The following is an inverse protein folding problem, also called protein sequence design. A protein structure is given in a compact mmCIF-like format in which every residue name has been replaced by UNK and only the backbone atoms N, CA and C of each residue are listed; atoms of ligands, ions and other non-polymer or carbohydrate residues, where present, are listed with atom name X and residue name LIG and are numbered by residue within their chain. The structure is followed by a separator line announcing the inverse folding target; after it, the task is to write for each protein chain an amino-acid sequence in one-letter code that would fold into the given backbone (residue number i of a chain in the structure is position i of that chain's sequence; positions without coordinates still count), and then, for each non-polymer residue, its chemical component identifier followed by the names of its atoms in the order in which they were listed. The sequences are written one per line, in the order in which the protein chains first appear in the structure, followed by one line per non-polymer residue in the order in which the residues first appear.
data_IF_121608295675
#
_entry.id   IF_121608295675
#
_cell.length_a   1.000
_cell.length_b   1.000
_cell.length_c   1.000
_cell.angle_alpha   90.00
_cell.angle_beta   90.00
_cell.angle_gamma   90.00
#
_symmetry.space_group_name_H-M   'P 1'
#
loop_
_entity.id
_entity.type
_entity.pdbx_description
1 polymer ?
#
# COMPACT_ATOMS: atom_id res chain seq x y z
N UNK A 1 -14.92 34.58 30.30
CA UNK A 1 -14.05 35.27 29.47
C UNK A 1 -13.51 33.92 28.19
N UNK A 2 -14.51 33.08 27.71
CA UNK A 2 -14.24 32.46 26.39
C UNK A 2 -15.31 32.14 25.48
N UNK A 3 -16.17 33.10 24.94
CA UNK A 3 -17.55 32.57 24.54
C UNK A 3 -17.58 33.31 23.00
N UNK A 4 -16.43 32.85 21.87
CA UNK A 4 -16.15 33.79 20.89
C UNK A 4 -15.59 33.22 19.51
N UNK A 5 -15.72 31.71 19.31
CA UNK A 5 -14.73 30.89 18.09
C UNK A 5 -15.80 30.12 17.55
N UNK A 6 -17.32 29.96 17.53
CA UNK A 6 -18.11 28.94 17.13
C UNK A 6 -18.86 29.54 16.14
N UNK A 7 -18.55 31.06 15.47
CA UNK A 7 -19.50 32.00 14.43
C UNK A 7 -18.86 31.83 13.68
N UNK A 8 -17.50 31.41 12.84
CA UNK A 8 -16.67 31.20 11.70
C UNK A 8 -17.42 29.99 10.45
N UNK A 9 -17.73 29.31 10.90
CA UNK A 9 -18.08 27.75 9.91
C UNK A 9 -19.88 28.13 9.38
N UNK A 10 -20.86 28.78 9.64
CA UNK A 10 -21.44 28.64 9.53
C UNK A 10 -21.83 29.78 8.20
N UNK A 11 -21.00 30.61 7.61
CA UNK A 11 -21.22 31.29 6.73
C UNK A 11 -20.21 31.15 5.39
N UNK A 12 -19.49 30.41 5.41
CA UNK A 12 -18.59 29.68 4.51
C UNK A 12 -19.44 29.10 3.54
N UNK A 13 -20.38 27.99 4.02
CA UNK A 13 -21.60 27.28 3.45
C UNK A 13 -22.46 27.95 2.57
N UNK A 14 -22.80 29.42 2.90
CA UNK A 14 -24.09 29.84 2.44
C UNK A 14 -23.97 30.99 1.27
N UNK A 15 -22.51 31.29 1.13
CA UNK A 15 -21.56 31.85 -0.33
C UNK A 15 -21.56 31.35 -1.78
N UNK A 16 -21.64 29.62 -1.58
CA UNK A 16 -21.71 28.54 -2.61
C UNK A 16 -22.63 28.56 -3.28
N UNK A 17 -23.51 28.80 -3.07
CA UNK A 17 -25.04 28.67 -3.49
C UNK A 17 -25.42 29.84 -4.18
N UNK A 18 -24.68 30.94 -4.25
CA UNK A 18 -25.40 32.41 -4.86
C UNK A 18 -24.42 33.03 -5.93
N UNK A 19 -23.32 31.85 -6.57
CA UNK A 19 -22.86 32.04 -7.59
C UNK A 19 -23.06 31.01 -8.79
N UNK A 20 -24.34 30.36 -8.88
CA UNK A 20 -24.15 29.17 -10.04
C UNK A 20 -25.16 30.13 -10.46
N UNK A 21 -25.60 31.25 -10.70
CA UNK A 21 -26.42 31.48 -11.61
C UNK A 21 -26.45 32.83 -12.63
N UNK A 22 -25.42 32.41 -13.21
CA UNK A 22 -24.54 32.87 -14.76
C UNK A 22 -25.02 32.07 -16.35
N UNK A 23 -25.78 32.11 -16.84
CA UNK A 23 -26.11 31.86 -17.93
C UNK A 23 -25.00 31.47 -19.24
N UNK A 24 -24.39 30.98 -19.52
CA UNK A 24 -23.45 30.99 -20.87
C UNK A 24 -23.97 30.37 -22.06
N UNK A 25 -24.38 30.71 -22.98
CA UNK A 25 -24.53 30.74 -24.25
C UNK A 25 -23.59 29.60 -25.66
N UNK A 26 -24.01 28.64 -25.72
CA UNK A 26 -23.59 28.10 -26.73
C UNK A 26 -22.68 28.65 -27.85
N UNK A 27 -21.28 27.98 -27.62
CA UNK A 27 -20.20 28.49 -29.06
C UNK A 27 -20.07 27.14 -29.19
N UNK A 28 -20.23 26.55 -30.47
CA UNK A 28 -19.70 24.69 -30.73
C UNK A 28 -18.29 25.16 -31.22
N UNK A 29 -17.20 24.15 -30.21
CA UNK A 29 -16.18 24.03 -30.82
C UNK A 29 -16.16 22.62 -30.54
N UNK A 30 -15.74 21.54 -31.89
CA UNK A 30 -15.77 20.75 -32.25
C UNK A 30 -14.64 19.59 -31.11
N UNK A 31 -14.84 18.68 -30.43
CA UNK A 31 -14.09 17.52 -29.93
C UNK A 31 -13.55 17.24 -30.75
N UNK A 32 -12.54 17.68 -30.14
CA UNK A 32 -11.18 16.62 -30.22
C UNK A 32 -11.40 15.28 -29.75
N UNK A 33 -10.89 13.90 -30.73
CA UNK A 33 -11.12 12.81 -29.83
C UNK A 33 -10.17 12.78 -28.54
N UNK A 34 -11.02 12.02 -27.66
CA UNK A 34 -9.88 11.64 -26.50
C UNK A 34 -9.20 10.72 -27.04
N UNK A 35 -7.60 10.93 -26.23
CA UNK A 35 -6.78 9.53 -26.87
C UNK A 35 -7.49 8.38 -26.23
N UNK A 36 -7.73 6.92 -27.00
CA UNK A 36 -8.17 6.34 -26.10
C UNK A 36 -7.22 5.27 -25.41
N UNK A 37 -8.22 4.79 -24.53
CA UNK A 37 -7.48 4.24 -23.32
C UNK A 37 -6.27 3.37 -23.98
N UNK A 38 -5.76 2.62 -23.35
CA UNK A 38 -4.65 1.74 -23.87
C UNK A 38 -5.56 -0.10 -23.36
N UNK A 39 -5.61 -0.18 -24.20
CA UNK A 39 -6.36 -1.46 -24.40
C UNK A 39 -6.16 -2.48 -23.10
N UNK A 40 -7.18 -2.91 -22.20
CA UNK A 40 -6.73 -3.97 -21.01
C UNK A 40 -6.12 -5.15 -21.22
N UNK A 41 -5.07 -5.46 -21.18
CA UNK A 41 -4.61 -7.31 -21.62
C UNK A 41 -5.91 -7.86 -21.37
N UNK A 42 -6.16 -9.00 -22.45
CA UNK A 42 -7.11 -10.13 -22.38
C UNK A 42 -6.79 -10.44 -21.02
N UNK A 43 -7.97 -10.74 -20.17
CA UNK A 43 -7.86 -11.51 -19.02
C UNK A 43 -7.77 -12.77 -19.25
N UNK A 44 -6.43 -13.33 -18.80
CA UNK A 44 -6.28 -14.36 -18.70
C UNK A 44 -6.99 -15.74 -17.71
N UNK A 45 -7.51 -16.56 -18.01
CA UNK A 45 -8.68 -17.41 -17.95
C UNK A 45 -8.00 -18.50 -16.49
N UNK A 46 -6.60 -18.50 -16.33
CA UNK A 46 -6.49 -19.49 -15.66
C UNK A 46 -4.68 -18.73 -14.87
N UNK A 47 -4.23 -18.68 -13.99
CA UNK A 47 -3.35 -17.97 -13.09
C UNK A 47 -2.78 -18.89 -12.08
N UNK A 48 -2.10 -20.21 -13.08
CA UNK A 48 -0.71 -21.00 -11.65
C UNK A 48 0.28 -20.38 -10.71
N UNK A 49 0.03 -19.65 -9.87
CA UNK A 49 1.14 -19.31 -8.91
C UNK A 49 1.69 -20.18 -8.35
N UNK A 50 2.53 -20.06 -8.27
CA UNK A 50 3.84 -20.88 -7.14
C UNK A 50 4.00 -20.43 -5.90
N UNK A 51 3.34 -21.33 -4.93
CA UNK A 51 2.92 -21.22 -3.47
C UNK A 51 4.34 -21.63 -2.73
N UNK A 52 4.56 -20.48 -1.70
CA UNK A 52 5.98 -20.91 -0.85
C UNK A 52 5.48 -20.08 0.31
N UNK A 53 5.58 -21.07 1.51
CA UNK A 53 5.49 -20.38 2.66
C UNK A 53 6.75 -19.63 3.53
N UNK A 54 6.86 -18.90 4.08
CA UNK A 54 7.85 -18.51 5.29
C UNK A 54 8.19 -19.44 5.95
N UNK A 55 7.29 -20.56 6.63
CA UNK A 55 8.19 -21.99 7.25
C UNK A 55 9.49 -22.33 6.52
N UNK A 56 8.63 -22.88 4.98
CA UNK A 56 9.29 -23.70 4.18
C UNK A 56 10.56 -23.26 3.46
N UNK A 57 10.54 -21.98 3.38
CA UNK A 57 11.96 -21.11 3.57
C UNK A 57 12.96 -21.08 4.85
N UNK A 58 12.29 -21.18 5.90
CA UNK A 58 12.86 -21.32 6.94
C UNK A 58 12.78 -19.93 7.80
N UNK A 59 11.90 -19.79 9.16
CA UNK A 59 11.52 -18.54 9.99
C UNK A 59 12.74 -18.13 10.34
N UNK A 60 13.53 -17.75 10.50
CA UNK A 60 15.14 -17.15 10.74
C UNK A 60 16.10 -17.34 9.68
N UNK A 61 15.86 -17.37 8.69
CA UNK A 61 16.76 -17.52 7.36
C UNK A 61 16.39 -16.18 6.27
N UNK A 62 16.51 -15.57 7.40
CA UNK A 62 16.54 -13.97 6.91
C UNK A 62 17.20 -13.65 5.66
N UNK A 63 18.31 -14.33 5.35
CA UNK A 63 19.02 -13.89 3.99
C UNK A 63 18.16 -14.83 2.87
N UNK A 64 17.50 -15.95 2.80
CA UNK A 64 17.14 -16.65 1.60
C UNK A 64 15.49 -15.98 1.67
N UNK A 65 15.03 -15.44 2.77
CA UNK A 65 13.86 -14.51 2.73
C UNK A 65 14.05 -13.09 1.69
N UNK A 66 14.65 -12.44 2.24
CA UNK A 66 14.91 -11.21 1.65
C UNK A 66 15.54 -11.64 0.11
N UNK A 67 16.13 -12.40 -0.71
CA UNK A 67 16.48 -13.20 -1.41
C UNK A 67 15.02 -13.52 -2.36
N UNK A 68 14.07 -14.06 -1.88
CA UNK A 68 12.77 -14.89 -2.80
C UNK A 68 11.96 -13.59 -2.93
N UNK A 69 12.19 -13.06 -1.63
CA UNK A 69 11.18 -12.02 -2.00
C UNK A 69 11.52 -10.86 -3.39
N UNK A 70 13.38 -10.78 -3.42
CA UNK A 70 13.83 -9.58 -4.15
C UNK A 70 13.51 -10.48 -5.24
N UNK A 71 14.00 -12.03 -5.73
CA UNK A 71 13.39 -12.19 -7.15
C UNK A 71 11.69 -12.69 -7.59
N UNK A 72 10.92 -12.56 -6.18
CA UNK A 72 9.18 -12.51 -6.58
C UNK A 72 9.58 -10.83 -7.05
N UNK A 73 9.49 -9.87 -6.79
CA UNK A 73 9.41 -8.62 -7.33
C UNK A 73 10.15 -8.34 -8.70
N UNK A 74 11.27 -9.08 -9.19
CA UNK A 74 11.38 -9.41 -10.47
C UNK A 74 10.35 -10.04 -11.26
N UNK A 75 9.90 -11.29 -11.10
CA UNK A 75 9.33 -12.12 -11.67
C UNK A 75 7.86 -11.54 -11.61
N UNK A 76 6.80 -10.77 -10.43
CA UNK A 76 6.09 -10.82 -10.18
C UNK A 76 5.56 -8.92 -10.91
N UNK A 77 6.79 -8.61 -11.56
CA UNK A 77 6.47 -7.27 -12.26
C UNK A 77 5.86 -7.26 -14.05
N UNK A 78 5.92 -8.51 -14.34
CA UNK A 78 5.12 -8.33 -15.47
C UNK A 78 3.74 -9.17 -15.47
N UNK A 79 3.72 -10.51 -14.80
CA UNK A 79 2.71 -11.45 -14.33
C UNK A 79 2.72 -11.69 -12.80
N UNK A 80 1.53 -11.90 -12.46
CA UNK A 80 1.91 -12.72 -10.97
C UNK A 80 2.04 -14.16 -11.58
N UNK A 81 3.16 -14.46 -10.43
CA UNK A 81 4.13 -15.82 -10.58
C UNK A 81 4.29 -16.33 -9.31
N UNK A 82 5.31 -15.80 -8.31
CA UNK A 82 5.36 -16.02 -7.13
C UNK A 82 4.47 -15.61 -5.84
N UNK A 83 3.89 -16.47 -4.87
CA UNK A 83 3.24 -16.37 -3.94
C UNK A 83 4.18 -16.89 -3.03
N UNK A 84 4.71 -15.72 -2.18
CA UNK A 84 5.92 -15.73 -0.65
C UNK A 84 4.27 -15.70 0.70
N UNK A 85 4.14 -16.03 1.44
CA UNK A 85 3.08 -16.08 2.79
C UNK A 85 3.43 -16.32 3.84
N UNK A 86 3.36 -16.01 4.76
CA UNK A 86 3.53 -16.17 6.61
C UNK A 86 2.66 -17.41 6.83
N UNK A 87 1.78 -17.81 5.87
CA UNK A 87 0.60 -19.21 6.58
C UNK A 87 -0.66 -18.78 7.12
N UNK A 88 -1.41 -19.21 8.16
CA UNK A 88 -2.89 -19.31 7.92
C UNK A 88 -3.30 -17.61 7.43
N UNK A 89 -2.98 -16.72 7.91
CA UNK A 89 -3.48 -15.51 7.52
C UNK A 89 -3.78 -15.27 6.11
N UNK A 90 -2.81 -16.24 5.00
CA UNK A 90 -3.39 -15.71 4.17
C UNK A 90 -4.06 -16.72 3.29
N UNK A 91 -4.57 -17.91 3.87
CA UNK A 91 -5.25 -18.67 3.33
C UNK A 91 -6.76 -18.17 2.85
N UNK A 92 -7.44 -17.16 3.79
CA UNK A 92 -8.52 -16.30 3.13
C UNK A 92 -8.11 -16.06 1.90
N UNK A 93 -6.79 -15.02 1.83
CA UNK A 93 -6.62 -14.15 0.34
C UNK A 93 -6.59 -15.09 -0.81
N UNK A 94 -5.87 -16.65 -0.39
CA UNK A 94 -5.83 -17.96 -1.47
C UNK A 94 -6.71 -17.74 -1.44
N UNK A 95 -8.00 -18.53 -1.25
CA UNK A 95 -9.24 -18.63 -1.23
C UNK A 95 -10.17 -17.58 -1.99
N UNK A 96 -10.38 -16.32 -2.10
CA UNK A 96 -10.80 -15.07 -2.83
C UNK A 96 -10.04 -15.35 -4.31
N UNK A 97 -8.73 -15.53 -4.18
CA UNK A 97 -8.39 -14.96 -5.30
C UNK A 97 -8.31 -16.65 -6.25
N UNK A 98 -8.76 -18.20 -5.57
CA UNK A 98 -9.07 -19.45 -6.21
C UNK A 98 -10.74 -18.86 -7.16
N UNK A 99 -11.55 -18.07 -6.28
CA UNK A 99 -12.47 -18.04 -6.61
C UNK A 99 -12.40 -16.43 -7.69
N UNK A 100 -11.29 -16.12 -8.13
CA UNK A 100 -11.23 -15.65 -9.06
C UNK A 100 -10.64 -16.30 -10.32
N UNK A 101 -10.27 -17.81 -10.33
CA UNK A 101 -9.78 -18.44 -11.06
C UNK A 101 -8.11 -18.82 -11.09
N UNK A 102 -7.77 -18.13 -9.81
CA UNK A 102 -6.33 -18.50 -10.00
C UNK A 102 -6.12 -19.86 -9.11
N UNK A 103 -5.10 -20.91 -9.44
CA UNK A 103 -4.59 -22.12 -8.82
C UNK A 103 -3.50 -21.60 -8.40
N UNK A 104 -2.63 -22.74 -7.78
CA UNK A 104 -1.55 -22.29 -6.81
C UNK A 104 -0.34 -23.66 -6.18
N UNK A 105 0.44 -23.99 -7.19
CA UNK A 105 1.34 -25.00 -6.99
C UNK A 105 2.56 -24.86 -6.00
N UNK A 106 2.91 -25.55 -4.71
CA UNK A 106 3.81 -25.57 -3.95
C UNK A 106 4.96 -25.87 -4.59
N UNK A 107 6.30 -25.04 -4.48
CA UNK A 107 7.40 -25.31 -4.76
C UNK A 107 8.39 -25.08 -3.42
N UNK A 108 9.35 -25.49 -3.70
CA UNK A 108 10.49 -25.35 -2.27
C UNK A 108 11.79 -24.32 -3.31
N UNK A 109 12.30 -23.46 -2.18
CA UNK A 109 13.16 -22.61 -2.73
C UNK A 109 14.24 -22.77 -4.08
N UNK A 110 14.62 -23.81 -3.83
CA UNK A 110 15.78 -24.67 -4.83
C UNK A 110 14.83 -24.63 -6.80
N UNK A 111 13.37 -25.13 -6.23
CA UNK A 111 12.64 -25.27 -7.70
C UNK A 111 12.43 -23.82 -8.09
N UNK A 112 11.80 -22.79 -7.07
CA UNK A 112 11.96 -21.99 -7.23
C UNK A 112 13.05 -20.67 -8.13
N UNK A 113 14.15 -21.07 -7.80
CA UNK A 113 15.43 -20.24 -7.61
C UNK A 113 15.63 -20.99 -9.25
N UNK A 114 15.94 -22.49 -9.61
CA UNK A 114 16.23 -22.88 -10.69
C UNK A 114 14.86 -22.75 -11.55
N UNK A 115 13.81 -22.38 -11.58
CA UNK A 115 12.90 -21.56 -12.46
C UNK A 115 13.29 -19.98 -13.00
N UNK A 116 13.66 -18.96 -11.67
CA UNK A 116 13.36 -17.80 -12.15
C UNK A 116 14.41 -17.29 -11.77
N UNK A 117 16.12 -17.63 -11.51
CA UNK A 117 17.01 -17.22 -10.87
C UNK A 117 17.55 -16.15 -13.14
N UNK A 118 17.37 -17.00 -13.86
CA UNK A 118 17.91 -16.47 -14.84
C UNK A 118 17.28 -14.90 -15.13
N UNK A 119 15.82 -14.47 -14.74
CA UNK A 119 15.22 -13.22 -14.69
C UNK A 119 16.18 -11.45 -13.67
N UNK A 120 16.85 -12.53 -13.19
CA UNK A 120 17.92 -11.56 -12.51
C UNK A 120 19.20 -11.27 -13.23
N UNK A 121 19.22 -10.08 -13.96
CA UNK A 121 20.82 -9.67 -14.50
C UNK A 121 21.73 -9.64 -13.33
N UNK A 122 21.65 -10.24 -12.52
CA UNK A 122 22.67 -10.11 -11.32
C UNK A 122 21.74 -9.89 -10.05
N UNK A 123 23.19 -9.35 -8.95
CA UNK A 123 22.78 -9.23 -7.59
C UNK A 123 23.47 -8.02 -6.92
N UNK A 124 22.32 -7.29 -6.13
CA UNK A 124 22.92 -6.17 -5.27
C UNK A 124 23.62 -7.19 -4.14
N UNK A 125 24.75 -6.47 -3.82
CA UNK A 125 25.40 -6.97 -2.09
C UNK A 125 25.00 -6.51 -1.35
N UNK A 126 24.43 -6.61 0.08
CA UNK A 126 24.32 -6.07 1.45
C UNK A 126 24.81 -6.76 2.48
N UNK A 127 25.16 -6.01 3.59
CA UNK A 127 25.74 -6.59 4.60
C UNK A 127 24.84 -7.48 5.52
N UNK A 128 25.71 -8.74 5.83
CA UNK A 128 24.79 -9.74 6.55
C UNK A 128 23.90 -9.09 8.31
N UNK A 129 24.20 -8.43 8.31
CA UNK A 129 22.95 -7.99 9.24
C UNK A 129 21.52 -7.09 8.62
N UNK A 130 21.26 -7.17 7.43
CA UNK A 130 20.80 -6.63 6.43
C UNK A 130 19.90 -5.06 6.78
N UNK A 131 21.12 -4.86 7.41
CA UNK A 131 20.64 -3.02 7.53
C UNK A 131 20.76 -2.48 6.45
N UNK A 132 21.05 -2.22 5.11
CA UNK A 132 21.23 -1.53 4.11
C UNK A 132 20.10 -2.25 3.14
N UNK A 133 19.04 -3.20 3.68
CA UNK A 133 18.24 -3.93 2.77
C UNK A 133 17.09 -2.73 1.66
N UNK A 134 16.93 -1.53 2.64
CA UNK A 134 16.28 -0.23 1.55
C UNK A 134 17.03 -0.16 0.85
N UNK A 135 18.44 0.58 0.61
CA UNK A 135 19.03 0.92 -0.31
C UNK A 135 19.23 -0.26 -1.65
N UNK A 136 19.46 -1.79 -0.84
CA UNK A 136 19.78 -3.30 -2.09
C UNK A 136 18.18 -3.37 -2.60
N UNK A 137 17.34 -2.71 -2.08
CA UNK A 137 15.64 -2.88 -2.61
C UNK A 137 15.32 -1.97 -3.81
N UNK A 138 16.11 -0.57 -3.27
CA UNK A 138 15.82 0.47 -4.34
C UNK A 138 16.82 0.33 -5.61
N UNK A 139 18.02 0.19 -5.47
CA UNK A 139 18.59 -0.46 -6.04
C UNK A 139 18.61 -2.11 -7.38
N UNK A 140 17.78 -2.97 -6.28
CA UNK A 140 17.60 -4.22 -7.27
C UNK A 140 16.37 -3.98 -7.94
N UNK A 141 15.03 -2.86 -7.73
CA UNK A 141 14.07 -2.59 -8.76
C UNK A 141 14.58 -2.03 -9.86
N UNK A 142 15.49 -1.17 -10.00
CA UNK A 142 16.35 -0.46 -10.99
C UNK A 142 17.17 -1.37 -11.50
N UNK A 143 17.50 -2.05 -11.01
CA UNK A 143 19.12 -2.60 -11.89
C UNK A 143 18.89 -4.22 -12.39
N UNK A 144 17.13 -4.74 -12.07
CA UNK A 144 16.51 -6.05 -12.23
C UNK A 144 17.55 -7.34 -11.81
N UNK A 145 17.81 -6.59 -10.50
CA UNK A 145 18.34 -7.84 -9.91
C UNK A 145 18.01 -8.36 -8.21
N UNK A 146 18.80 -9.38 -7.82
CA UNK A 146 18.03 -10.01 -6.42
C UNK A 146 18.99 -9.65 -5.72
N UNK A 147 18.78 -9.54 -4.29
CA UNK A 147 19.27 -9.52 -3.16
C UNK A 147 20.53 -10.26 -2.27
N UNK A 148 21.36 -10.41 -2.32
CA UNK A 148 22.36 -11.31 -1.78
C UNK A 148 23.25 -10.68 -0.59
N UNK A 149 23.77 -11.13 0.39
CA UNK A 149 24.21 -11.28 1.28
C UNK A 149 25.66 -12.02 0.97
N UNK A 150 26.64 -11.63 1.82
CA UNK A 150 28.25 -12.13 1.15
C UNK A 150 28.42 -13.73 1.50
N UNK A 151 27.70 -14.61 2.47
CA UNK A 151 26.88 -15.61 2.48
C UNK A 151 26.61 -16.32 1.29
N UNK A 152 25.65 -15.75 0.96
CA UNK A 152 24.58 -16.54 0.04
C UNK A 152 25.45 -16.24 -1.46
N UNK A 153 26.05 -15.28 -1.91
CA UNK A 153 26.22 -14.89 -2.76
C UNK A 153 27.63 -15.77 -3.10
N UNK A 154 27.99 -16.31 -1.80
CA UNK A 154 29.22 -17.40 -2.25
C UNK A 154 28.72 -19.33 -2.80
N UNK A 155 27.35 -18.99 -2.58
CA UNK A 155 27.32 -20.08 -2.99
C UNK A 155 26.30 -20.62 -3.63
N UNK A 156 26.85 -22.22 -4.53
CA UNK A 156 25.88 -22.12 -5.59
C UNK A 156 24.10 -22.76 -5.42
N UNK A 157 23.85 -21.79 -6.68
CA UNK A 157 23.81 -21.48 -7.83
C UNK A 157 24.38 -19.77 -7.76
N UNK A 158 24.02 -18.82 -6.65
CA UNK A 158 24.09 -17.64 -6.69
C UNK A 158 25.46 -16.86 -6.96
N UNK A 159 26.52 -17.90 -6.88
CA UNK A 159 28.07 -17.69 -7.00
C UNK A 159 28.40 -17.51 -8.76
N UNK A 160 27.13 -17.66 -9.28
CA UNK A 160 26.94 -17.70 -10.83
C UNK A 160 26.68 -16.15 -11.66
N UNK A 161 26.00 -15.42 -11.03
CA UNK A 161 25.42 -13.94 -10.72
C UNK A 161 26.76 -12.86 -11.02
N UNK A 162 26.57 -11.87 -11.86
CA UNK A 162 27.37 -11.14 -11.78
C UNK A 162 26.99 -9.79 -10.64
N UNK A 163 27.91 -8.96 -9.87
CA UNK A 163 27.54 -8.08 -8.51
C UNK A 163 27.58 -7.04 -9.66
N UNK A 164 26.27 -6.41 -9.41
CA UNK A 164 26.04 -5.09 -10.52
C UNK A 164 25.78 -4.35 -9.23
N UNK A 165 26.12 -4.30 -7.86
CA UNK A 165 26.57 -3.09 -7.14
C UNK A 165 26.71 -3.84 -5.23
N UNK A 166 27.21 -2.84 -4.70
CA UNK A 166 27.54 -3.10 -3.12
C UNK A 166 27.19 -1.67 -2.47
N UNK A 167 26.17 -2.44 -1.74
CA UNK A 167 25.87 -1.33 -0.65
C UNK A 167 26.10 -1.27 1.02
N UNK A 168 27.10 -2.02 0.98
CA UNK A 168 27.58 -2.24 2.47
C UNK A 168 27.81 -1.14 2.92
N UNK A 169 28.81 -0.39 2.46
CA UNK A 169 28.94 1.47 2.44
C UNK A 169 28.64 1.97 2.49
N UNK A 170 27.05 2.06 1.64
CA UNK A 170 26.49 3.00 1.49
C UNK A 170 25.38 3.47 2.52
N UNK A 171 25.37 5.21 2.55
CA UNK A 171 23.69 4.78 3.23
C UNK A 171 22.94 6.07 2.53
N UNK A 172 21.79 6.82 3.12
CA UNK A 172 20.53 7.07 2.45
C UNK A 172 20.35 8.56 1.85
N UNK A 173 21.97 9.04 2.29
CA UNK A 173 22.12 10.42 1.24
C UNK A 173 22.85 10.05 0.26
N UNK A 174 23.36 9.09 0.15
CA UNK A 174 24.17 8.64 -0.86
C UNK A 174 23.05 7.90 -1.81
N UNK A 175 22.05 7.07 -1.14
CA UNK A 175 20.88 6.68 -1.81
C UNK A 175 20.07 7.67 -2.65
N UNK A 176 19.98 8.83 -1.67
CA UNK A 176 19.00 10.40 -2.43
C UNK A 176 19.85 10.47 -3.80
N UNK A 177 20.82 10.89 -3.46
CA UNK A 177 21.90 11.50 -4.39
C UNK A 177 22.02 10.78 -5.76
N UNK A 178 21.96 9.45 -5.71
CA UNK A 178 21.58 8.26 -6.77
C UNK A 178 20.37 8.27 -7.15
N UNK A 179 19.01 8.73 -6.32
CA UNK A 179 17.79 8.16 -7.10
C UNK A 179 17.81 10.14 -8.23
N UNK A 180 18.10 11.12 -7.34
CA UNK A 180 18.29 12.28 -8.16
C UNK A 180 19.21 12.07 -9.55
N UNK A 181 20.16 11.69 -9.53
CA UNK A 181 21.03 11.07 -10.72
C UNK A 181 20.48 10.17 -11.48
N UNK A 182 19.46 9.24 -11.46
CA UNK A 182 18.92 8.16 -12.15
C UNK A 182 17.28 8.59 -12.20
N UNK A 183 16.65 9.09 -11.56
CA UNK A 183 14.94 9.95 -11.63
C UNK A 183 14.28 8.89 -12.79
N UNK A 184 14.70 8.74 -14.34
CA UNK A 184 13.82 8.44 -15.10
C UNK A 184 13.96 6.65 -14.49
N UNK A 185 14.67 5.88 -14.40
CA UNK A 185 14.49 4.55 -13.46
C UNK A 185 13.86 4.42 -12.64
N UNK A 186 13.18 5.39 -12.15
CA UNK A 186 12.37 5.35 -10.74
C UNK A 186 10.75 5.18 -10.87
N UNK A 187 10.28 5.23 -10.26
CA UNK A 187 9.03 5.13 -10.21
C UNK A 187 9.08 6.21 -8.71
N UNK A 188 8.69 7.33 -9.25
CA UNK A 188 8.62 8.42 -7.99
C UNK A 188 6.89 8.90 -7.77
N UNK A 189 6.10 7.69 -7.83
CA UNK A 189 5.10 7.82 -7.46
C UNK A 189 4.76 7.56 -5.86
N UNK A 190 5.69 6.68 -5.05
CA UNK A 190 5.41 6.11 -3.84
C UNK A 190 6.48 6.03 -3.59
N UNK A 191 6.80 5.90 -2.14
CA UNK A 191 8.02 5.78 -1.54
C UNK A 191 7.50 4.60 -0.17
N UNK A 192 8.93 3.52 -0.33
CA UNK A 192 8.83 2.20 0.62
C UNK A 192 9.18 2.49 1.58
N UNK A 193 8.77 2.10 3.05
CA UNK A 193 9.40 2.20 4.37
C UNK A 193 9.04 0.82 4.93
N UNK A 194 10.52 -0.05 5.56
CA UNK A 194 9.54 -0.78 6.83
C UNK A 194 11.05 -1.11 7.22
N UNK A 195 11.09 -0.75 8.74
CA UNK A 195 11.67 -0.62 9.65
C UNK A 195 11.97 -1.95 10.30
N UNK A 196 11.21 -2.35 10.27
CA UNK A 196 10.70 -3.73 11.11
C UNK A 196 10.90 -5.27 10.77
N UNK A 197 11.24 -5.58 8.90
CA UNK A 197 11.14 -7.11 8.44
C UNK A 197 12.10 -6.73 7.49
N UNK A 198 13.24 -7.06 7.19
CA UNK A 198 13.86 -6.28 5.64
C UNK A 198 13.34 -7.48 4.39
N UNK A 199 12.53 -8.53 4.63
CA UNK A 199 12.35 -9.15 3.29
C UNK A 199 10.54 -8.68 3.47
N UNK A 200 9.89 -8.07 4.27
CA UNK A 200 8.32 -7.56 3.70
C UNK A 200 8.72 -6.18 2.88
N UNK A 201 7.44 -6.31 2.43
CA UNK A 201 7.06 -5.50 0.69
C UNK A 201 8.58 -5.21 0.06
N UNK A 202 9.51 -6.21 -0.37
CA UNK A 202 10.65 -6.43 -0.82
C UNK A 202 10.37 -6.41 -2.38
N UNK A 203 8.98 -7.44 -2.44
CA UNK A 203 8.59 -7.80 -3.77
C UNK A 203 7.86 -6.62 -4.38
N UNK A 204 7.36 -6.16 -3.58
CA UNK A 204 6.48 -4.65 -4.24
C UNK A 204 7.28 -3.67 -4.56
N UNK A 205 8.13 -3.00 -3.79
CA UNK A 205 9.05 -2.25 -3.65
C UNK A 205 10.15 -2.07 -5.83
N UNK A 206 10.29 -3.53 -5.57
CA UNK A 206 11.41 -3.91 -6.44
C UNK A 206 10.27 -4.24 -8.21
N UNK A 207 9.19 -4.81 -8.10
CA UNK A 207 7.73 -5.01 -8.80
C UNK A 207 7.79 -3.55 -9.40
N UNK A 208 7.95 -2.71 -8.78
CA UNK A 208 7.56 -1.11 -9.05
C UNK A 208 8.58 -0.13 -9.59
N UNK A 209 9.69 -0.80 -8.92
CA UNK A 209 10.59 0.13 -8.75
C UNK A 209 10.73 1.36 -7.96
N UNK A 210 10.20 0.92 -7.18
CA UNK A 210 9.98 2.29 -5.99
C UNK A 210 11.05 2.70 -4.94
N UNK A 211 11.75 3.77 -4.41
CA UNK A 211 12.54 3.77 -3.98
C UNK A 211 11.78 3.64 -2.47
N UNK A 212 12.92 3.57 -1.68
CA UNK A 212 13.14 3.15 -0.23
C UNK A 212 13.45 3.68 0.44
N UNK A 213 13.28 4.20 1.58
CA UNK A 213 14.02 5.27 2.94
C UNK A 213 14.09 4.01 3.77
N UNK A 214 14.95 4.55 4.93
CA UNK A 214 14.99 3.98 6.21
C UNK A 214 14.41 4.15 6.91
N UNK A 215 13.89 5.79 7.08
CA UNK A 215 12.87 6.39 8.32
C UNK A 215 13.86 6.41 9.51
N UNK A 216 13.81 5.24 10.31
CA UNK A 216 13.96 5.05 11.90
C UNK A 216 14.99 6.06 11.74
N UNK A 217 16.24 6.48 11.07
CA UNK A 217 17.38 6.98 11.31
C UNK A 217 17.58 7.89 10.29
N UNK A 218 16.80 8.44 9.45
CA UNK A 218 16.51 9.45 8.26
C UNK A 218 17.24 10.90 8.86
N UNK A 219 18.04 11.17 8.09
CA UNK A 219 18.03 12.72 8.84
C UNK A 219 17.01 13.24 7.79
N UNK A 220 16.62 14.03 8.65
CA UNK A 220 14.84 14.66 8.00
C UNK A 220 15.53 15.85 6.84
N UNK A 221 16.88 16.32 6.64
CA UNK A 221 16.95 16.67 5.59
C UNK A 221 17.27 15.85 3.97
N UNK A 222 17.84 14.84 4.35
CA UNK A 222 17.82 13.59 3.11
C UNK A 222 16.20 12.90 3.36
N UNK A 223 15.47 12.81 4.36
CA UNK A 223 13.91 12.30 3.56
C UNK A 223 13.68 13.46 3.22
N UNK A 224 13.65 15.00 3.31
CA UNK A 224 13.18 15.80 2.85
C UNK A 224 13.19 16.14 1.05
N UNK A 225 14.75 15.89 0.48
CA UNK A 225 15.14 15.70 -0.17
C UNK A 225 14.21 14.39 -1.41
N UNK A 226 14.05 13.03 -0.57
CA UNK A 226 13.84 11.81 -0.88
C UNK A 226 11.70 12.54 -1.48
N UNK A 227 11.59 12.93 -0.73
CA UNK A 227 10.01 13.44 -0.69
C UNK A 227 9.83 14.45 -1.51
N UNK A 228 10.40 15.41 -2.08
CA UNK A 228 10.28 16.34 -3.04
C UNK A 228 10.86 15.76 -4.38
N UNK A 229 11.48 14.46 -4.29
CA UNK A 229 11.31 13.97 -5.85
C UNK A 229 10.34 13.43 -6.10
N UNK A 230 9.21 12.65 -5.21
CA UNK A 230 8.01 12.02 -5.25
C UNK A 230 6.82 13.15 -6.09
N UNK A 231 6.00 12.56 -7.06
CA UNK A 231 4.91 13.45 -7.31
C UNK A 231 4.07 13.57 -6.15
N UNK A 232 3.62 15.02 -6.07
CA UNK A 232 2.86 15.57 -4.98
C UNK A 232 1.68 14.35 -4.57
N UNK A 233 1.34 14.37 -3.48
CA UNK A 233 0.36 13.85 -2.54
C UNK A 233 0.51 11.68 -3.44
N UNK A 234 1.98 11.84 -2.95
CA UNK A 234 2.51 10.18 -2.80
C UNK A 234 2.45 9.38 -1.65
N UNK A 235 1.83 8.12 -1.76
CA UNK A 235 1.81 7.57 -0.50
C UNK A 235 3.50 7.21 -0.42
N UNK A 236 3.39 6.78 0.97
CA UNK A 236 4.59 6.23 1.81
C UNK A 236 3.86 4.58 2.09
N UNK A 237 4.45 3.86 1.83
CA UNK A 237 4.03 2.51 1.92
C UNK A 237 4.77 2.68 3.10
N UNK A 238 4.43 1.51 4.46
CA UNK A 238 4.97 1.07 5.64
C UNK A 238 4.70 1.85 7.11
N UNK A 239 5.64 1.28 7.88
CA UNK A 239 6.20 2.20 9.06
C UNK A 239 7.38 1.95 9.35
N UNK A 240 7.53 3.18 9.48
CA UNK A 240 9.41 3.07 9.94
C UNK A 240 9.66 3.79 11.12
N UNK A 241 8.73 4.27 11.96
CA UNK A 241 9.07 4.64 12.78
C UNK A 241 8.89 4.14 14.45
N UNK A 242 9.40 4.47 15.60
CA UNK A 242 9.10 3.80 17.04
C UNK A 242 7.42 4.33 17.10
N UNK A 243 6.53 3.42 17.89
CA UNK A 243 5.26 4.04 17.84
C UNK A 243 5.22 5.58 18.49
N UNK A 244 6.67 6.36 19.04
CA UNK A 244 6.20 7.33 19.45
C UNK A 244 6.20 8.58 19.09
N UNK A 245 7.16 8.32 18.10
CA UNK A 245 7.10 9.01 16.72
C UNK A 245 6.69 8.72 15.39
N UNK A 246 5.64 8.34 15.69
CA UNK A 246 4.36 8.06 14.73
C UNK A 246 3.68 9.50 13.85
N UNK A 247 3.51 10.29 14.66
CA UNK A 247 2.79 11.83 14.64
C UNK A 247 3.62 12.15 13.69
N UNK A 248 5.37 12.84 14.18
CA UNK A 248 6.31 13.04 13.40
C UNK A 248 6.32 13.10 11.86
N UNK A 249 6.36 11.98 12.07
CA UNK A 249 6.89 11.09 10.56
C UNK A 249 5.54 11.50 9.72
N UNK A 250 4.28 11.04 10.34
CA UNK A 250 3.16 11.37 9.23
C UNK A 250 2.73 12.59 9.37
N UNK A 251 3.47 13.91 10.23
CA UNK A 251 3.44 15.31 9.74
C UNK A 251 4.39 15.92 8.93
N UNK A 252 5.32 14.90 9.04
CA UNK A 252 6.70 15.49 8.24
C UNK A 252 6.10 15.10 6.45
N UNK A 253 5.48 14.16 6.52
CA UNK A 253 5.37 13.77 4.89
C UNK A 253 4.29 14.66 4.63
N UNK A 254 3.07 14.88 5.39
CA UNK A 254 2.07 16.18 4.95
C UNK A 254 2.60 17.59 4.78
N UNK A 255 3.48 17.89 5.42
CA UNK A 255 4.17 19.88 5.12
C UNK A 255 5.83 19.53 4.07
N UNK A 256 5.78 18.34 3.41
CA UNK A 256 6.51 18.18 2.26
C UNK A 256 6.17 17.36 1.11
N UNK A 257 5.89 17.53 0.30
CA UNK A 257 5.16 17.48 -0.77
C UNK A 257 3.99 16.62 -0.82
N UNK A 258 3.15 16.56 0.11
CA UNK A 258 2.09 15.91 0.60
C UNK A 258 1.75 14.03 0.62
N UNK A 259 3.13 13.90 1.34
CA UNK A 259 3.33 11.83 1.34
C UNK A 259 2.40 12.08 2.65
N UNK A 260 1.67 11.02 2.19
CA UNK A 260 0.67 10.47 2.53
C UNK A 260 1.58 8.89 3.47
N UNK A 261 0.98 8.47 4.66
CA UNK A 261 1.09 7.56 5.03
C UNK A 261 0.24 6.45 5.00
N UNK A 262 0.63 4.56 4.46
CA UNK A 262 -0.09 3.70 4.10
C UNK A 262 0.41 2.92 4.94
N UNK A 263 0.17 2.18 6.36
CA UNK A 263 0.79 1.87 7.40
C UNK A 263 0.28 -0.31 7.06
N UNK A 264 1.09 -0.53 7.00
CA UNK A 264 2.04 -1.95 6.97
C UNK A 264 3.36 -2.49 7.03
N UNK A 265 3.15 -3.62 8.05
CA UNK A 265 4.95 -3.50 8.55
C UNK A 265 5.09 -5.15 7.69
N UNK A 266 3.87 -6.16 8.31
CA UNK A 266 3.84 -7.17 7.94
C UNK A 266 3.46 -8.06 6.42
N UNK A 267 3.31 -7.34 5.57
CA UNK A 267 2.76 -7.47 4.47
C UNK A 267 4.09 -8.25 3.42
N UNK A 268 3.94 -9.70 3.04
CA UNK A 268 4.38 -10.25 2.23
C UNK A 268 3.53 -10.50 0.25
N UNK A 269 4.17 -10.47 -0.61
CA UNK A 269 3.47 -10.74 -1.54
C UNK A 269 2.40 -9.29 -2.06
N UNK A 270 3.07 -8.38 -1.91
CA UNK A 270 2.30 -7.33 -2.05
C UNK A 270 2.47 -7.06 -3.56
N UNK A 271 3.53 -7.44 -4.53
CA UNK A 271 3.25 -7.84 -5.60
C UNK A 271 2.09 -8.29 -6.76
N UNK A 272 1.72 -9.36 -5.90
CA UNK A 272 0.60 -10.38 -6.11
C UNK A 272 -0.97 -9.39 -5.87
N UNK A 273 -0.88 -8.81 -4.29
CA UNK A 273 -2.48 -8.57 -3.74
C UNK A 273 -2.45 -7.37 -4.71
N UNK A 274 -1.93 -6.62 -5.34
CA UNK A 274 -1.94 -5.38 -5.98
C UNK A 274 -1.85 -5.49 -7.22
N UNK A 275 -1.95 -6.32 -7.79
CA UNK A 275 -1.48 -7.47 -9.39
C UNK A 275 -3.53 -6.24 -10.21
N UNK A 276 -2.74 -5.73 -11.13
CA UNK A 276 -3.97 -5.59 -11.89
C UNK A 276 -4.63 -6.16 -12.21
N UNK A 277 -4.29 -7.16 -12.39
CA UNK A 277 -5.08 -8.71 -12.97
C UNK A 277 -6.27 -8.93 -11.88
N UNK A 278 -6.48 -8.47 -10.87
CA UNK A 278 -7.60 -8.85 -9.59
C UNK A 278 -8.43 -7.96 -9.99
N UNK A 279 -9.51 -8.32 -10.07
CA UNK A 279 -10.83 -7.44 -10.17
C UNK A 279 -11.54 -6.76 -8.91
N UNK A 280 -11.31 -6.00 -8.37
CA UNK A 280 -11.96 -5.50 -7.15
C UNK A 280 -13.57 -5.55 -7.26
N UNK A 281 -14.03 -5.93 -6.02
CA UNK A 281 -15.38 -6.41 -5.53
C UNK A 281 -16.10 -4.65 -5.39
N UNK A 282 -17.09 -4.49 -6.58
CA UNK A 282 -17.64 -3.32 -6.05
C UNK A 282 -18.89 -3.29 -5.21
N UNK A 283 -18.98 -2.95 -3.78
CA UNK A 283 -20.35 -3.18 -2.82
C UNK A 283 -20.71 -1.55 -3.44
N UNK A 284 -22.36 -1.90 -3.53
CA UNK A 284 -23.31 -0.55 -3.89
C UNK A 284 -23.18 0.10 -2.21
N UNK A 285 -23.40 1.37 -2.20
CA UNK A 285 -23.23 2.26 -0.98
C UNK A 285 -24.53 1.98 -0.36
N UNK A 286 -24.88 1.57 0.46
CA UNK A 286 -26.35 1.29 1.37
C UNK A 286 -26.73 2.25 2.27
N UNK A 287 -27.12 3.70 1.88
CA UNK A 287 -26.99 4.73 3.41
C UNK A 287 -28.54 4.38 3.71
N UNK A 288 -28.04 4.04 5.24
CA UNK A 288 -29.35 4.05 5.93
C UNK A 288 -29.65 5.18 6.83
N UNK A 289 -30.70 5.89 5.92
CA UNK A 289 -30.97 7.52 7.12
C UNK A 289 -31.75 7.14 7.51
N UNK A 290 -31.56 7.56 8.67
CA UNK A 290 -31.97 7.77 9.98
C UNK A 290 -32.84 9.06 10.73
N UNK A 291 -33.90 8.86 10.55
CA UNK A 291 -34.33 10.23 10.49
C UNK A 291 -34.18 10.63 12.28
N UNK A 292 -33.85 12.23 12.25
CA UNK A 292 -33.46 12.79 13.53
C UNK A 292 -34.82 12.85 14.42
N UNK A 293 -35.27 12.78 15.36
CA UNK A 293 -36.21 12.58 16.76
C UNK A 293 -35.88 13.24 17.85
N UNK A 294 -36.60 14.59 18.47
CA UNK A 294 -36.20 15.02 19.19
C UNK A 294 -36.28 14.43 20.40
N UNK A 295 -35.58 14.55 21.03
CA UNK A 295 -35.60 13.56 22.39
C UNK A 295 -34.67 11.95 22.74
N UNK A 296 -34.39 11.86 21.58
CA UNK A 296 -33.54 10.65 21.35
C UNK A 296 -32.21 10.77 20.76
N UNK A 297 -31.37 9.92 21.89
CA UNK A 297 -29.83 9.91 21.99
C UNK A 297 -29.18 9.32 20.38
N UNK A 298 -28.78 9.00 19.73
CA UNK A 298 -28.14 8.05 18.83
C UNK A 298 -26.27 8.01 18.89
N UNK A 299 -26.25 6.66 19.12
CA UNK A 299 -24.86 6.69 19.51
C UNK A 299 -24.21 5.93 18.37
N UNK A 300 -23.30 5.49 17.82
CA UNK A 300 -22.57 4.54 17.00
C UNK A 300 -21.05 4.20 17.45
N UNK A 301 -20.72 2.56 17.13
CA UNK A 301 -19.86 2.42 17.85
C UNK A 301 -18.88 2.15 16.79
N UNK A 302 -17.43 2.80 16.67
CA UNK A 302 -16.67 2.60 15.58
C UNK A 302 -15.44 1.61 16.36
N UNK A 303 -15.27 0.57 15.56
CA UNK A 303 -13.89 0.12 15.52
C UNK A 303 -12.70 0.65 14.36
N UNK A 304 -11.58 1.46 15.53
CA UNK A 304 -10.58 1.59 14.93
C UNK A 304 -9.01 1.10 14.69
N UNK A 305 -8.10 1.35 13.77
CA UNK A 305 -6.93 1.10 13.67
C UNK A 305 -7.50 -0.08 12.42
N UNK A 306 -8.47 0.18 11.58
CA UNK A 306 -8.69 -0.48 10.04
C UNK A 306 -7.93 0.24 9.15
N UNK A 307 -7.19 1.23 9.87
CA UNK A 307 -6.23 2.18 8.73
C UNK A 307 -4.64 1.26 8.82
N UNK A 308 -4.33 0.53 9.56
CA UNK A 308 -3.59 -0.40 9.68
C UNK A 308 -3.69 -1.97 8.38
N UNK A 309 -3.44 -1.78 7.40
CA UNK A 309 -2.99 -3.09 6.37
C UNK A 309 -3.03 -4.31 7.23
N UNK A 310 -1.71 -4.16 8.04
CA UNK A 310 -1.30 -5.35 8.57
C UNK A 310 -2.30 -5.87 9.40
N UNK A 311 -3.16 -5.46 10.16
CA UNK A 311 -4.49 -5.48 10.73
C UNK A 311 -5.51 -6.07 9.74
N UNK A 312 -5.66 -5.22 8.78
CA UNK A 312 -6.60 -5.75 8.13
C UNK A 312 -6.24 -7.14 6.82
N UNK A 313 -5.24 -7.33 7.15
CA UNK A 313 -4.58 -8.59 6.46
C UNK A 313 -4.61 -9.80 7.24
N UNK A 314 -4.37 -9.65 8.52
CA UNK A 314 -4.82 -10.59 9.43
C UNK A 314 -5.66 -10.75 10.99
N UNK A 315 -5.44 -9.46 11.73
CA UNK A 315 -6.24 -9.41 12.92
C UNK A 315 -7.74 -8.96 12.41
N UNK A 316 -8.40 -8.22 12.16
CA UNK A 316 -9.86 -8.03 11.57
C UNK A 316 -10.47 -9.07 10.93
N UNK A 317 -10.16 -9.89 10.01
CA UNK A 317 -10.45 -10.76 9.19
C UNK A 317 -11.01 -12.29 10.44
N UNK A 318 -10.42 -12.24 11.34
CA UNK A 318 -10.26 -13.55 12.64
C UNK A 318 -11.77 -13.32 13.21
N UNK A 319 -11.85 -14.96 13.95
CA UNK A 319 -13.50 -14.86 14.93
C UNK A 319 -14.27 -14.26 15.67
N UNK A 320 -12.78 -13.06 16.65
CA UNK A 320 -12.73 -12.57 16.99
C UNK A 320 -13.80 -11.16 16.56
N UNK A 321 -12.93 -10.85 15.62
CA UNK A 321 -13.88 -9.60 14.95
C UNK A 321 -14.81 -9.65 13.70
N UNK A 322 -14.13 -9.40 12.98
CA UNK A 322 -15.31 -8.91 11.31
C UNK A 322 -16.40 -10.55 11.50
N UNK A 323 -15.50 -11.40 11.59
CA UNK A 323 -16.15 -13.28 11.22
C UNK A 323 -16.61 -13.41 12.65
N UNK A 324 -16.63 -12.88 13.72
CA UNK A 324 -16.89 -13.20 14.86
C UNK A 324 -19.21 -13.69 14.31
N UNK A 325 -19.24 -15.02 14.95
CA UNK A 325 -20.75 -15.37 14.53
C UNK A 325 -21.81 -14.17 14.86
N UNK A 326 -21.66 -13.49 16.36
CA UNK A 326 -22.50 -12.89 16.94
C UNK A 326 -22.39 -11.20 16.36
N UNK A 327 -21.62 -10.83 15.24
CA UNK A 327 -20.78 -9.66 14.43
C UNK A 327 -22.22 -8.80 13.88
N UNK A 328 -23.40 -9.57 13.65
CA UNK A 328 -24.83 -9.25 12.80
C UNK A 328 -25.68 -8.91 14.08
N UNK A 329 -25.34 -9.07 15.12
CA UNK A 329 -26.29 -8.63 16.39
C UNK A 329 -26.18 -7.26 16.94
N UNK A 330 -24.82 -6.72 16.45
CA UNK A 330 -24.81 -5.27 16.81
C UNK A 330 -24.36 -4.26 15.82
N UNK A 331 -25.06 -3.13 15.41
CA UNK A 331 -24.84 -2.27 14.50
C UNK A 331 -23.10 -1.69 15.09
N UNK A 332 -22.54 -1.88 13.56
CA UNK A 332 -21.07 -1.54 14.24
C UNK A 332 -20.69 -1.08 12.80
N UNK A 333 -19.30 0.06 13.21
CA UNK A 333 -19.08 0.64 12.11
C UNK A 333 -17.48 0.50 11.78
N UNK A 334 -17.16 0.03 10.72
CA UNK A 334 -15.66 -0.62 11.11
C UNK A 334 -14.88 0.46 9.84
N UNK A 335 -13.96 0.93 10.78
CA UNK A 335 -12.95 1.97 9.88
C UNK A 335 -12.10 1.07 8.60
N UNK A 336 -11.81 1.42 7.95
CA UNK A 336 -11.47 0.75 6.47
C UNK A 336 -10.86 1.89 5.57
N UNK A 337 -9.65 1.06 5.15
CA UNK A 337 -8.63 1.77 4.10
C UNK A 337 -9.28 1.77 3.00
N UNK A 338 -9.73 2.94 2.37
CA UNK A 338 -10.03 2.55 0.87
C UNK A 338 -8.67 2.10 -0.14
N UNK A 339 -7.68 1.88 0.43
CA UNK A 339 -6.80 1.32 -0.91
C UNK A 339 -6.51 0.19 -0.77
N UNK A 340 -6.91 -0.53 0.02
CA UNK A 340 -7.07 -1.99 0.13
C UNK A 340 -8.20 -2.57 -1.24
N UNK A 341 -8.73 -1.71 -1.87
CA UNK A 341 -9.65 -1.45 -3.09
C UNK A 341 -8.14 -1.90 -4.18
N UNK A 342 -7.06 -0.97 -3.77
CA UNK A 342 -5.89 -1.51 -4.90
C UNK A 342 -4.25 -1.90 -4.81
N UNK A 343 -4.62 -2.04 -3.43
CA UNK A 343 -2.75 -2.53 -3.08
C UNK A 343 -3.42 -4.23 -2.48
N UNK A 344 -4.68 -4.17 -2.48
CA UNK A 344 -4.81 -5.86 -1.50
C UNK A 344 -5.80 -6.09 -2.26
N UNK A 345 -6.14 -6.36 -3.35
CA UNK A 345 -7.48 -6.58 -3.95
C UNK A 345 -8.49 -7.79 -3.63
N UNK A 346 -7.49 -8.78 -3.58
CA UNK A 346 -8.27 -10.18 -2.55
C UNK A 346 -8.67 -9.76 -1.18
N UNK A 347 -8.40 -9.07 -0.19
CA UNK A 347 -8.26 -8.62 1.22
C UNK A 347 -9.64 -7.87 0.91
N UNK A 348 -9.74 -6.96 0.07
CA UNK A 348 -10.69 -6.32 -0.14
C UNK A 348 -11.68 -6.49 -0.50
N UNK A 349 -12.04 -7.42 -1.61
CA UNK A 349 -12.99 -8.40 -1.81
C UNK A 349 -13.85 -9.41 -1.02
N UNK A 350 -12.70 -9.92 -0.15
CA UNK A 350 -13.23 -10.81 1.19
C UNK A 350 -14.17 -9.14 2.07
N UNK A 351 -13.61 -8.46 2.67
CA UNK A 351 -14.14 -7.53 3.46
C UNK A 351 -15.24 -7.31 3.19
N UNK A 352 -15.58 -6.99 1.76
CA UNK A 352 -16.93 -6.73 0.90
C UNK A 352 -17.86 -7.42 0.86
N UNK A 353 -17.65 -8.75 0.82
CA UNK A 353 -18.44 -9.54 1.05
C UNK A 353 -19.12 -10.52 2.24
N UNK A 354 -18.01 -10.15 2.90
CA UNK A 354 -18.26 -10.58 4.76
C UNK A 354 -18.40 -9.45 5.27
N UNK A 355 -19.00 -8.22 5.00
CA UNK A 355 -19.10 -7.32 5.91
C UNK A 355 -20.61 -7.79 6.32
N UNK A 356 -21.36 -8.09 7.65
CA UNK A 356 -22.81 -8.17 7.98
C UNK A 356 -23.34 -7.44 7.96
N UNK A 357 -24.69 -7.46 7.46
CA UNK A 357 -25.69 -6.68 6.24
C UNK A 357 -26.05 -6.06 7.59
N UNK A 358 -25.79 -5.49 8.95
CA UNK A 358 -26.15 -4.40 10.55
C UNK A 358 -25.19 -3.70 10.20
N UNK A 359 -23.84 -4.11 9.80
CA UNK A 359 -22.85 -2.93 9.65
C UNK A 359 -22.46 -1.81 8.31
N UNK A 360 -21.80 -1.07 9.17
CA UNK A 360 -21.29 -0.58 7.99
C UNK A 360 -19.39 -0.33 7.86
N UNK A 361 -19.16 0.36 6.61
CA UNK A 361 -17.29 1.00 6.84
C UNK A 361 -18.04 2.60 6.57
N UNK A 362 -16.44 3.19 7.57
CA UNK A 362 -16.15 4.09 7.32
C UNK A 362 -14.47 4.63 6.66
N UNK A 363 -14.71 5.20 6.12
CA UNK A 363 -13.08 5.87 5.69
C UNK A 363 -11.93 5.97 6.98
N UNK A 364 -11.30 4.77 6.92
CA UNK A 364 -10.04 4.97 8.32
C UNK A 364 -9.61 6.22 8.17
N UNK A 365 -8.56 6.47 9.42
CA UNK A 365 -8.05 8.06 9.34
C UNK A 365 -7.28 8.45 7.81
N UNK A 366 -8.26 9.78 7.80
CA UNK A 366 -8.09 10.53 7.01
C UNK A 366 -8.12 10.45 5.48
N UNK A 367 -8.74 8.92 5.59
CA UNK A 367 -9.11 8.36 4.21
C UNK A 367 -8.05 7.48 3.17
N UNK A 368 -7.31 8.22 1.93
CA UNK A 368 -6.37 7.33 1.59
C UNK A 368 -4.87 6.91 2.02
N UNK A 369 -4.83 7.31 3.92
CA UNK A 369 -3.89 6.78 4.60
C UNK A 369 -3.57 8.19 5.44
N UNK A 370 -2.71 8.02 6.56
CA UNK A 370 -2.51 8.56 7.69
C UNK A 370 -1.91 10.48 6.62
N UNK A 371 -2.52 11.02 7.33
CA UNK A 371 -2.11 12.72 7.09
C UNK A 371 -2.81 13.33 7.98
N UNK A 372 -2.35 14.15 8.36
CA UNK A 372 -2.59 15.52 9.34
C UNK A 372 -3.31 17.56 8.27
N UNK A 373 -4.92 16.78 8.11
CA UNK A 373 -5.42 18.12 6.93
C UNK A 373 -4.50 19.59 7.23
N UNK A 374 -4.47 19.72 8.59
CA UNK A 374 -3.94 21.36 8.64
C UNK A 374 -2.02 21.41 8.39
N UNK A 375 -2.20 20.36 8.27
CA UNK A 375 -0.60 20.59 7.88
C UNK A 375 0.18 20.24 6.39
N UNK A 376 -1.03 19.73 5.56
CA UNK A 376 -1.07 18.78 4.49
C UNK A 376 -1.27 19.80 2.85
N UNK A 377 0.50 19.76 2.65
CA UNK A 377 1.04 20.89 1.47
C UNK A 377 -0.40 20.81 0.12
N UNK A 378 -0.76 20.10 0.00
CA UNK A 378 -2.07 20.04 -1.16
C UNK A 378 -2.92 19.20 -0.61
N UNK A 379 -3.54 19.70 0.37
CA UNK A 379 -4.87 19.07 0.85
C UNK A 379 -6.15 19.07 0.11
N UNK A 380 -6.32 20.21 -0.86
CA UNK A 380 -7.56 19.96 -1.62
C UNK A 380 -7.46 18.66 -2.77
N UNK A 381 -6.37 18.69 -3.44
CA UNK A 381 -6.35 17.78 -3.95
C UNK A 381 -5.91 16.23 -3.46
N UNK A 382 -5.44 15.96 -2.32
CA UNK A 382 -5.87 15.12 -1.71
C UNK A 382 -6.66 14.51 -1.47
N UNK A 383 -8.00 15.48 -1.11
CA UNK A 383 -8.86 15.07 -0.22
C UNK A 383 -10.21 14.67 -1.54
N UNK A 384 -9.87 15.56 -2.71
CA UNK A 384 -10.26 14.95 -4.50
C UNK A 384 -9.95 13.50 -4.76
N UNK A 385 -8.87 13.60 -4.60
CA UNK A 385 -8.30 11.48 -4.45
C UNK A 385 -9.22 11.16 -3.69
N UNK A 386 -8.84 11.33 -2.56
CA UNK A 386 -9.86 10.36 -1.29
C UNK A 386 -11.17 10.47 -1.40
N UNK A 387 -11.61 11.10 -2.30
CA UNK A 387 -13.37 11.13 -2.27
C UNK A 387 -13.58 10.20 -3.44
N UNK A 388 -12.42 9.97 -4.74
CA UNK A 388 -12.94 9.31 -5.40
C UNK A 388 -13.15 7.77 -4.72
N UNK A 389 -11.92 7.26 -4.05
CA UNK A 389 -11.10 6.09 -3.18
C UNK A 389 -12.75 6.01 -2.82
N UNK A 390 -12.83 6.87 -1.72
CA UNK A 390 -14.41 6.46 -0.62
C UNK A 390 -15.60 6.06 -1.56
N UNK A 391 -16.15 6.43 -2.48
CA UNK A 391 -17.41 6.28 -3.44
C UNK A 391 -16.69 5.01 -3.90
N UNK A 392 -15.82 4.83 -4.54
CA UNK A 392 -15.54 3.24 -5.49
C UNK A 392 -15.37 2.01 -4.23
N UNK A 393 -15.68 2.32 -2.96
CA UNK A 393 -15.29 1.86 -1.55
C UNK A 393 -17.16 1.67 -1.07
N UNK A 394 -18.21 2.12 -1.51
CA UNK A 394 -19.08 2.58 -1.67
C UNK A 394 -19.82 3.44 0.11
N UNK A 395 -17.97 3.97 0.76
CA UNK A 395 -18.25 5.20 1.46
C UNK A 395 -18.45 5.98 1.27
N UNK A 396 -18.89 7.07 2.29
CA UNK A 396 -19.77 8.65 2.33
C UNK A 396 -19.19 9.05 3.28
N UNK A 397 -18.36 8.49 4.71
CA UNK A 397 -18.02 9.25 5.35
C UNK A 397 -16.34 8.85 5.49
N UNK A 398 -15.51 9.46 6.39
CA UNK A 398 -14.27 8.87 6.81
C UNK A 398 -13.93 9.92 8.14
N UNK A 399 -12.83 8.96 8.52
CA UNK A 399 -12.32 9.57 9.92
C UNK A 399 -11.58 10.47 9.76
N UNK A 400 -11.32 11.68 10.42
CA UNK A 400 -10.12 12.46 10.49
C UNK A 400 -9.47 12.66 11.45
N UNK A 401 -7.67 12.83 11.44
CA UNK A 401 -6.94 13.09 12.29
C UNK A 401 -6.23 13.99 12.05
N UNK A 402 -6.06 15.18 13.06
CA UNK A 402 -5.57 16.29 12.83
C UNK A 402 -4.94 16.98 14.15
#
# INVERSE_FOLDING_TARGET
RDTDRSRGLGDVYKRQEQEQGTQRTEQGQGEKPEPESPEEPPLVENWDLIEITRAEVGNSNYEELLYLASLAGLVNRSSPEIFLHSGQAYVKWMTEMKASGYTFTKKSLSEITSLFLNRAKGYVLVDDKLEKTYIAASLAGVLDAVILTTDLASKAPYNSLQKLADVRDKDEAWLADYIKQHSSQFNLNAIVNNASFPWTMVDFAIANRYPWCSNAKSDDAVLQKLYYMLKPNSPHYGWGVPYNLERMDVRFGCEHNGVYTVPGINTMSLSILSSKQLKPYDRPASPVEVPARTGVHYATIVFSDGDNTSYMLDLFSRNTYISHPRAHEIPLTWMYPPTLRTNMVPVHNWYQKNLPATNCYVGALSGAGYTFPSHHEFVADYFRMTNGMLKDCGMQYMVLMD
#
